data_IF_014581709378
#
_entry.id   IF_014581709378
#
_cell.length_a   1.000
_cell.length_b   1.000
_cell.length_c   1.000
_cell.angle_alpha   90.00
_cell.angle_beta   90.00
_cell.angle_gamma   90.00
#
_symmetry.space_group_name_H-M   'P 1'
#
loop_
_entity.id
_entity.type
_entity.pdbx_description
1 polymer ?
#
# COMPACT_ATOMS: atom_id res chain seq x y z
N UNK A 1 -12.98 -22.27 -6.66
CA UNK A 1 -13.53 -21.18 -7.36
C UNK A 1 -13.81 -20.60 -6.12
N UNK A 2 -14.59 -20.56 -5.43
CA UNK A 2 -15.24 -19.03 -4.28
C UNK A 2 -14.09 -18.78 -4.06
N UNK A 3 -12.54 -19.68 -3.14
CA UNK A 3 -11.53 -18.99 -2.56
C UNK A 3 -10.89 -18.11 -3.25
N UNK A 4 -10.77 -18.62 -4.67
CA UNK A 4 -10.27 -17.71 -5.92
C UNK A 4 -10.24 -16.27 -5.88
N UNK A 5 -11.55 -16.10 -6.07
CA UNK A 5 -12.82 -15.16 -6.19
C UNK A 5 -12.56 -14.22 -4.73
N UNK A 6 -12.68 -14.42 -3.55
CA UNK A 6 -12.34 -14.06 -2.26
C UNK A 6 -10.82 -13.45 -2.11
N UNK A 7 -10.11 -14.29 -2.65
CA UNK A 7 -8.27 -13.81 -2.23
C UNK A 7 -8.59 -12.68 -3.76
N UNK A 8 -8.45 -12.81 -4.91
CA UNK A 8 -8.43 -11.46 -5.95
C UNK A 8 -9.38 -10.06 -5.37
N UNK A 9 -10.68 -10.50 -4.75
CA UNK A 9 -11.74 -9.43 -4.01
C UNK A 9 -10.47 -8.58 -3.23
N UNK A 10 -9.86 -9.49 -2.04
CA UNK A 10 -9.08 -9.01 -1.22
C UNK A 10 -7.86 -8.39 -1.56
N UNK A 11 -7.53 -8.59 -2.64
CA UNK A 11 -6.32 -8.11 -2.74
C UNK A 11 -6.57 -6.82 -4.11
N UNK A 12 -7.88 -6.46 -4.38
CA UNK A 12 -8.54 -5.18 -5.23
C UNK A 12 -8.92 -4.32 -4.14
N UNK A 13 -9.30 -5.03 -2.53
CA UNK A 13 -9.27 -4.10 -1.63
C UNK A 13 -8.25 -3.42 -1.09
N UNK A 14 -7.17 -4.20 -1.27
CA UNK A 14 -5.83 -3.93 -0.64
C UNK A 14 -5.30 -3.05 -1.47
N UNK A 15 -5.06 -3.33 -3.09
CA UNK A 15 -4.69 -2.26 -3.73
C UNK A 15 -5.34 -1.01 -3.58
N UNK A 16 -6.73 -0.76 -3.37
CA UNK A 16 -7.19 0.68 -3.26
C UNK A 16 -7.75 1.39 -1.79
N UNK A 17 -6.94 0.65 -0.38
CA UNK A 17 -6.39 0.80 0.67
C UNK A 17 -4.89 1.65 0.41
N UNK A 18 -4.14 0.89 -0.47
CA UNK A 18 -2.61 1.75 -0.28
C UNK A 18 -2.88 2.41 -1.26
N UNK A 19 -3.58 2.56 -2.26
CA UNK A 19 -3.80 4.14 -2.78
C UNK A 19 -4.64 4.95 -1.63
N UNK A 20 -6.06 4.87 -1.39
CA UNK A 20 -6.04 5.77 -0.58
C UNK A 20 -5.55 6.31 0.54
N UNK A 21 -4.41 5.05 1.02
CA UNK A 21 -3.26 5.92 1.77
C UNK A 21 -2.46 6.60 1.63
N UNK A 22 -1.82 6.56 0.78
CA UNK A 22 -0.96 7.30 -0.47
C UNK A 22 -1.33 8.60 -0.59
N UNK A 23 -2.60 8.37 -0.95
CA UNK A 23 -3.58 9.82 -1.25
C UNK A 23 -3.46 10.77 0.10
N UNK A 24 -3.79 9.86 0.98
CA UNK A 24 -4.11 10.63 2.28
C UNK A 24 -2.79 11.10 3.16
N UNK A 25 -1.40 10.77 3.17
CA UNK A 25 -0.36 10.86 3.30
C UNK A 25 0.49 12.20 2.74
N UNK A 26 0.08 11.92 0.77
CA UNK A 26 0.40 13.02 0.54
C UNK A 26 0.01 14.43 0.57
N UNK A 27 -2.00 14.46 0.78
CA UNK A 27 -2.53 15.18 1.32
C UNK A 27 -1.97 15.75 2.57
N UNK A 28 -1.81 15.14 3.58
CA UNK A 28 -0.90 15.51 4.80
C UNK A 28 -0.05 16.02 4.65
N UNK A 29 1.00 15.67 3.50
CA UNK A 29 2.48 16.55 3.49
C UNK A 29 2.22 17.58 2.74
N UNK A 30 1.42 17.75 1.74
CA UNK A 30 1.15 19.06 1.05
C UNK A 30 0.37 20.33 2.02
N UNK A 31 0.00 20.16 3.28
CA UNK A 31 -0.58 20.53 3.98
C UNK A 31 0.40 20.96 4.89
N UNK A 32 1.80 20.66 4.97
CA UNK A 32 2.73 20.95 5.86
C UNK A 32 2.76 22.69 5.56
N UNK A 33 3.48 23.48 6.58
CA UNK A 33 3.21 24.88 6.52
C UNK A 33 4.58 25.72 5.87
N UNK A 34 5.56 24.68 5.88
CA UNK A 34 7.29 25.23 5.11
C UNK A 34 7.68 23.74 4.71
N UNK A 35 8.40 23.55 3.76
CA UNK A 35 9.30 23.24 3.03
C UNK A 35 9.94 22.29 3.64
N UNK A 36 10.75 22.88 4.95
CA UNK A 36 11.76 21.79 5.55
C UNK A 36 10.61 20.85 6.56
N UNK A 37 9.65 21.44 7.33
CA UNK A 37 8.47 20.49 7.53
C UNK A 37 8.22 19.32 6.35
N UNK A 38 7.61 19.89 5.00
CA UNK A 38 7.53 18.58 4.21
C UNK A 38 8.23 17.83 3.97
N UNK A 39 9.26 18.04 3.88
CA UNK A 39 10.67 17.09 3.58
C UNK A 39 10.50 16.15 4.59
N UNK A 40 10.72 16.55 5.83
CA UNK A 40 10.52 15.37 7.00
C UNK A 40 9.61 14.95 6.82
N UNK A 41 8.07 15.12 6.57
CA UNK A 41 6.81 14.28 6.62
C UNK A 41 7.30 13.34 5.34
N UNK A 42 7.87 13.94 4.52
CA UNK A 42 8.26 12.95 3.28
C UNK A 42 8.91 11.74 3.53
N UNK A 43 10.27 12.00 4.31
CA UNK A 43 11.22 10.86 4.37
C UNK A 43 10.45 10.19 5.95
N UNK A 44 10.48 10.79 6.33
CA UNK A 44 9.67 10.14 8.06
C UNK A 44 8.65 9.69 8.50
N UNK A 45 7.65 9.88 7.31
CA UNK A 45 6.06 9.15 7.22
C UNK A 45 5.48 8.56 5.83
N UNK A 46 5.80 9.66 4.66
CA UNK A 46 5.31 9.28 3.33
C UNK A 46 6.22 8.14 2.90
N UNK A 47 7.56 7.80 3.32
CA UNK A 47 8.70 6.98 2.28
C UNK A 47 8.69 5.54 3.17
N UNK A 48 8.38 5.64 4.89
CA UNK A 48 8.54 4.36 5.29
C UNK A 48 6.95 3.96 5.07
N UNK A 49 5.85 4.88 5.20
CA UNK A 49 4.29 3.65 4.82
C UNK A 49 4.55 3.31 3.51
N UNK A 50 5.21 4.06 2.77
CA UNK A 50 5.26 3.26 1.08
C UNK A 50 5.98 2.48 1.12
N UNK A 51 6.92 1.88 1.47
CA UNK A 51 7.50 0.67 1.30
C UNK A 51 7.46 -0.28 2.20
N UNK A 52 6.24 0.01 3.53
CA UNK A 52 5.33 -0.99 3.70
C UNK A 52 4.40 -1.50 3.24
N UNK A 53 3.65 -0.59 3.07
CA UNK A 53 2.57 -0.76 1.87
C UNK A 53 2.74 -1.87 0.61
N UNK A 54 4.34 -1.41 -0.45
CA UNK A 54 4.68 -2.37 -1.45
C UNK A 54 4.77 -3.76 -0.83
N UNK A 55 5.85 -3.24 0.76
CA UNK A 55 6.06 -4.70 0.95
C UNK A 55 4.86 -5.98 1.10
N UNK A 56 3.92 -5.25 1.86
CA UNK A 56 2.73 -6.01 1.77
C UNK A 56 1.89 -6.36 0.56
N UNK A 57 1.83 -5.29 -0.22
CA UNK A 57 1.51 -5.85 -1.52
C UNK A 57 2.29 -6.90 -2.24
N UNK A 58 3.85 -7.05 -2.51
CA UNK A 58 4.31 -7.89 -2.57
C UNK A 58 3.86 -9.41 -2.01
N UNK A 59 4.21 -8.92 -0.36
CA UNK A 59 3.60 -10.29 0.12
C UNK A 59 2.26 -10.75 -0.13
N UNK A 60 1.50 -10.33 -0.59
CA UNK A 60 0.37 -10.98 -0.70
C UNK A 60 0.20 -11.31 -2.39
N UNK A 61 0.52 -10.43 -3.37
CA UNK A 61 0.69 -11.36 -4.71
C UNK A 61 1.66 -12.32 -4.60
N UNK A 62 2.62 -12.48 -3.60
CA UNK A 62 3.84 -14.28 -3.41
C UNK A 62 2.95 -14.99 -2.75
N UNK A 63 1.90 -14.51 -1.67
CA UNK A 63 0.88 -15.79 -1.29
C UNK A 63 0.13 -16.21 -2.20
N UNK A 64 -0.80 -15.03 -3.26
CA UNK A 64 -1.23 -15.55 -4.83
C UNK A 64 -0.57 -16.40 -5.80
N UNK A 65 0.31 -16.50 -5.52
CA UNK A 65 1.32 -16.85 -6.79
C UNK A 65 1.82 -18.19 -5.93
N UNK A 66 1.98 -18.38 -4.61
CA UNK A 66 1.93 -19.87 -4.33
C UNK A 66 0.94 -20.79 -4.29
N UNK A 67 0.09 -20.03 -3.98
CA UNK A 67 -1.70 -20.76 -3.66
C UNK A 67 -2.19 -20.98 -5.12
N UNK A 68 -1.96 -20.22 -6.14
CA UNK A 68 -1.65 -20.83 -7.76
C UNK A 68 -1.19 -21.94 -8.15
N UNK A 69 0.31 -21.77 -7.67
CA UNK A 69 1.09 -22.86 -8.79
C UNK A 69 0.98 -24.26 -7.53
N UNK A 70 0.28 -24.37 -5.97
CA UNK A 70 -0.19 -25.64 -5.68
C UNK A 70 -1.85 -26.26 -6.30
N UNK A 71 -2.33 -25.31 -7.42
CA UNK A 71 -3.85 -25.81 -7.99
C UNK A 71 -2.93 -26.10 -9.33
#
# INVERSE_FOLDING_TARGET
MLPQFALTFLGVLFCIGDVAALGLLLTWQERAPSPDLRWRRLIRGVLPATVVLLGLLLLAFTQMLLLWSRQ
#
